data_IF_576979831625
#
_entry.id   IF_576979831625
#
_cell.length_a   1.000
_cell.length_b   1.000
_cell.length_c   1.000
_cell.angle_alpha   90.00
_cell.angle_beta   90.00
_cell.angle_gamma   90.00
#
_symmetry.space_group_name_H-M   'P 1'
#
loop_
_entity.id
_entity.type
_entity.pdbx_description
1 polymer ?
#
# COMPACT_ATOMS: atom_id res chain seq x y z
N UNK A 1 -23.38 -8.31 11.24
CA UNK A 1 -23.01 -7.19 11.94
C UNK A 1 -22.33 -7.28 13.11
N UNK A 2 -21.94 -8.66 13.82
CA UNK A 2 -21.17 -8.99 15.33
C UNK A 2 -20.18 -9.14 14.72
N UNK A 3 -19.86 -9.96 14.09
CA UNK A 3 -18.51 -10.42 13.64
C UNK A 3 -17.25 -9.46 13.45
N UNK A 4 -17.66 -8.21 12.99
CA UNK A 4 -16.53 -6.87 12.65
C UNK A 4 -15.77 -6.40 14.16
N UNK A 5 -16.05 -6.84 15.26
CA UNK A 5 -15.49 -6.29 16.24
C UNK A 5 -14.50 -7.20 17.02
N UNK A 6 -13.27 -6.50 16.92
CA UNK A 6 -12.03 -7.13 18.04
C UNK A 6 -12.24 -6.66 19.39
N UNK A 7 -12.07 -7.45 20.13
CA UNK A 7 -12.01 -7.05 21.96
C UNK A 7 -10.79 -6.69 21.92
N UNK A 8 -10.95 -5.76 22.82
CA UNK A 8 -9.37 -5.30 23.71
C UNK A 8 -8.31 -6.30 23.65
N UNK A 9 -7.37 -6.28 22.93
CA UNK A 9 -5.66 -7.53 23.26
C UNK A 9 -5.49 -6.55 24.58
N UNK A 10 -4.73 -7.95 24.89
CA UNK A 10 -3.92 -7.25 26.34
C UNK A 10 -2.83 -8.15 25.93
N UNK A 11 -1.44 -7.01 26.09
CA UNK A 11 -0.03 -7.10 25.27
C UNK A 11 0.75 -7.44 26.69
N UNK A 12 1.77 -8.44 26.41
CA UNK A 12 2.60 -8.06 27.81
C UNK A 12 3.87 -7.54 27.41
N UNK A 13 4.40 -6.41 27.85
CA UNK A 13 5.72 -5.23 28.22
C UNK A 13 6.54 -6.02 28.67
N UNK A 14 7.54 -5.68 28.17
CA UNK A 14 9.04 -5.65 28.70
C UNK A 14 9.29 -3.93 29.21
N UNK A 15 9.46 -4.55 30.92
CA UNK A 15 9.93 -3.10 31.39
C UNK A 15 11.06 -3.36 32.04
N UNK A 16 11.68 -2.20 32.67
CA UNK A 16 13.14 -2.05 32.63
C UNK A 16 13.71 -3.38 34.17
N UNK A 17 12.48 -3.10 35.01
CA UNK A 17 12.63 -4.05 36.12
C UNK A 17 12.35 -5.28 35.29
N UNK A 18 11.83 -6.45 34.40
CA UNK A 18 11.41 -7.54 33.96
C UNK A 18 12.37 -7.76 33.36
N UNK A 19 13.19 -6.67 32.46
CA UNK A 19 14.20 -7.12 31.56
C UNK A 19 15.86 -7.49 32.50
N UNK A 20 16.19 -6.94 33.64
CA UNK A 20 17.04 -6.85 34.61
C UNK A 20 16.93 -7.61 35.55
N UNK A 21 15.93 -7.78 36.09
CA UNK A 21 15.28 -8.95 36.99
C UNK A 21 14.46 -10.39 36.93
N UNK A 22 14.83 -11.41 36.63
CA UNK A 22 14.41 -12.27 36.06
C UNK A 22 13.08 -12.99 36.77
N UNK A 23 13.17 -12.39 38.12
CA UNK A 23 11.75 -12.71 39.06
C UNK A 23 10.39 -11.81 38.91
N UNK A 24 10.87 -10.43 38.07
CA UNK A 24 9.29 -9.82 38.04
C UNK A 24 8.85 -9.78 36.71
N UNK A 25 7.34 -10.67 36.59
CA UNK A 25 7.04 -10.78 35.47
C UNK A 25 6.69 -9.61 34.86
N UNK A 26 6.76 -9.99 33.24
CA UNK A 26 6.20 -8.74 32.06
C UNK A 26 4.66 -8.07 32.68
N UNK A 27 4.96 -6.73 32.55
CA UNK A 27 3.57 -5.95 32.85
C UNK A 27 2.70 -5.99 31.79
N UNK A 28 0.77 -5.57 31.83
CA UNK A 28 0.24 -6.07 30.76
C UNK A 28 -0.57 -4.71 30.55
N UNK A 29 -0.37 -4.46 29.35
CA UNK A 29 -1.16 -3.56 28.63
C UNK A 29 -2.61 -3.29 28.16
N UNK A 30 -3.25 -2.60 28.51
CA UNK A 30 -4.80 -3.22 27.81
C UNK A 30 -4.39 -2.02 26.46
N UNK A 31 -4.72 -2.71 24.97
CA UNK A 31 -5.18 -1.88 23.73
C UNK A 31 -6.31 -2.13 23.10
N UNK A 32 -6.63 -1.00 23.23
CA UNK A 32 -8.07 -0.67 22.71
C UNK A 32 -8.39 0.02 21.20
N UNK A 33 -7.40 0.38 20.92
CA UNK A 33 -6.93 1.00 19.59
C UNK A 33 -6.20 0.19 18.76
N UNK A 34 -4.92 -0.69 18.64
CA UNK A 34 -4.28 -1.53 18.47
C UNK A 34 -3.92 -2.51 18.23
N UNK A 35 -3.92 -3.56 17.43
CA UNK A 35 -3.76 -4.72 17.54
C UNK A 35 -2.29 -5.54 16.90
N UNK A 36 -1.75 -6.15 17.83
CA UNK A 36 -0.71 -7.19 17.01
C UNK A 36 -1.18 -8.42 16.24
N UNK A 37 -0.55 -7.99 14.88
CA UNK A 37 -1.07 -9.36 13.91
C UNK A 37 0.48 -10.46 13.83
N UNK A 38 0.69 -11.19 14.99
CA UNK A 38 2.40 -12.04 15.07
C UNK A 38 1.95 -13.58 15.14
N UNK A 39 0.79 -14.12 15.41
CA UNK A 39 0.67 -15.16 15.58
C UNK A 39 -0.77 -15.98 14.73
N UNK A 40 -0.31 -16.21 13.34
CA UNK A 40 -1.71 -16.31 12.62
C UNK A 40 -1.94 -17.81 11.86
N UNK A 41 -0.54 -18.21 12.00
CA UNK A 41 -0.22 -20.14 11.57
C UNK A 41 0.06 -20.76 12.66
N UNK A 42 0.13 -20.61 13.85
CA UNK A 42 0.61 -21.22 15.04
C UNK A 42 -0.12 -22.38 15.55
N UNK A 43 -1.50 -22.09 15.70
CA UNK A 43 -2.59 -22.80 16.40
C UNK A 43 -3.93 -22.29 15.77
N UNK A 44 -5.40 -23.25 15.55
CA UNK A 44 -6.27 -23.23 14.65
C UNK A 44 -6.83 -21.82 15.48
N UNK A 45 -6.93 -21.78 16.79
CA UNK A 45 -7.59 -20.66 17.40
C UNK A 45 -6.76 -19.19 17.22
N UNK A 46 -5.88 -19.60 16.90
CA UNK A 46 -4.24 -18.51 16.39
C UNK A 46 -5.11 -17.64 14.78
N UNK A 47 -5.29 -18.83 14.03
CA UNK A 47 -5.89 -18.66 12.59
C UNK A 47 -7.12 -18.06 12.50
N UNK A 48 -8.33 -18.65 13.62
CA UNK A 48 -9.41 -17.34 13.67
C UNK A 48 -9.55 -16.19 14.60
N UNK A 49 -8.37 -16.16 15.21
CA UNK A 49 -8.06 -14.62 15.99
C UNK A 49 -7.43 -13.66 14.60
N UNK A 50 -6.93 -14.31 14.02
CA UNK A 50 -6.11 -13.76 13.13
C UNK A 50 -7.50 -12.97 11.93
N UNK A 51 -8.12 -13.86 11.36
CA UNK A 51 -9.43 -13.49 10.49
C UNK A 51 -10.01 -12.89 11.08
N UNK A 52 -10.36 -12.71 12.34
CA UNK A 52 -11.61 -11.89 13.03
C UNK A 52 -10.71 -10.79 13.25
N UNK A 53 -9.74 -10.49 13.56
CA UNK A 53 -8.66 -9.19 13.78
C UNK A 53 -8.40 -9.06 12.22
N UNK A 54 -8.45 -9.58 11.01
CA UNK A 54 -8.57 -8.91 9.59
C UNK A 54 -9.69 -8.50 9.09
N UNK A 55 -10.85 -9.01 9.39
CA UNK A 55 -12.35 -8.59 9.18
C UNK A 55 -12.60 -7.27 10.24
N UNK A 56 -12.19 -7.24 11.35
CA UNK A 56 -12.85 -5.96 12.41
C UNK A 56 -12.14 -4.86 11.56
N UNK A 57 -10.52 -5.06 11.26
CA UNK A 57 -9.76 -3.93 10.99
C UNK A 57 -10.25 -3.66 9.42
N UNK A 58 -10.48 -4.10 8.75
CA UNK A 58 -11.11 -3.61 7.52
C UNK A 58 -12.89 -3.52 7.68
N UNK A 59 -12.92 -3.12 8.75
CA UNK A 59 -14.76 -2.23 8.83
C UNK A 59 -14.25 -0.76 9.37
N UNK A 60 -15.66 -0.06 9.51
CA UNK A 60 -15.10 1.10 10.20
C UNK A 60 -15.14 1.11 11.56
N UNK A 61 -14.94 0.08 12.05
CA UNK A 61 -14.26 -0.23 13.56
C UNK A 61 -13.44 -0.36 14.37
N UNK A 62 -13.08 -0.37 15.68
CA UNK A 62 -11.70 -0.75 16.32
C UNK A 62 -10.99 -2.75 15.94
N UNK A 63 -10.25 -2.55 15.19
CA UNK A 63 -9.02 -1.67 15.91
C UNK A 63 -8.68 -0.68 14.31
N UNK A 64 -8.22 0.44 14.95
CA UNK A 64 -7.97 1.51 13.96
C UNK A 64 -6.04 1.53 13.47
N UNK A 65 -5.27 0.71 14.49
CA UNK A 65 -3.98 0.39 14.29
C UNK A 65 -3.92 -1.37 13.81
N UNK A 66 -2.97 -1.75 12.99
CA UNK A 66 -2.33 -2.96 12.83
C UNK A 66 -1.07 -3.13 12.83
N UNK A 67 -0.33 -3.69 13.88
CA UNK A 67 1.17 -4.05 14.13
C UNK A 67 1.27 -5.13 13.13
N UNK A 68 2.48 -5.55 12.66
CA UNK A 68 2.14 -6.64 11.98
C UNK A 68 3.86 -6.96 11.33
N UNK A 69 3.90 -8.08 11.16
CA UNK A 69 5.57 -8.47 11.03
C UNK A 69 5.60 -9.17 9.82
N UNK A 70 6.88 -9.35 9.24
CA UNK A 70 7.02 -10.30 7.65
C UNK A 70 6.48 -11.36 7.46
N UNK A 71 6.56 -12.05 8.40
CA UNK A 71 6.08 -13.43 8.63
C UNK A 71 4.57 -13.56 8.58
N UNK A 72 4.06 -14.59 7.37
CA UNK A 72 2.25 -15.02 7.71
C UNK A 72 1.99 -14.19 6.68
N UNK A 73 2.38 -13.31 6.20
CA UNK A 73 1.01 -11.98 5.32
C UNK A 73 0.65 -12.02 4.04
N UNK A 74 1.54 -13.38 3.32
CA UNK A 74 0.91 -13.43 1.42
C UNK A 74 -0.70 -13.32 1.75
N UNK A 75 -1.11 -12.83 0.71
CA UNK A 75 -2.13 -12.73 0.13
C UNK A 75 -3.44 -12.07 1.53
N UNK A 76 -2.72 -10.76 1.88
CA UNK A 76 -3.96 -10.16 3.12
C UNK A 76 -3.72 -8.52 2.28
N UNK A 77 -5.23 -8.70 2.49
CA UNK A 77 -5.84 -7.44 1.82
C UNK A 77 -6.49 -6.28 3.00
N UNK A 78 -5.80 -5.07 3.34
CA UNK A 78 -6.32 -3.90 4.37
C UNK A 78 -6.58 -2.78 3.68
N UNK A 79 -7.36 -3.11 2.29
CA UNK A 79 -7.60 -1.54 1.41
C UNK A 79 -8.76 -0.95 1.70
N UNK A 80 -9.63 -1.55 2.26
CA UNK A 80 -11.22 -1.63 2.57
C UNK A 80 -11.45 -0.03 3.63
N UNK A 81 -9.96 -0.57 4.75
CA UNK A 81 -10.50 0.89 5.53
C UNK A 81 -9.31 1.34 5.92
N UNK A 82 -8.12 0.89 5.27
CA UNK A 82 -6.66 1.74 5.32
C UNK A 82 -6.09 2.19 4.37
N UNK A 83 -5.63 3.17 4.14
CA UNK A 83 -4.84 4.04 3.34
C UNK A 83 -3.53 4.55 3.59
N UNK A 84 -3.24 4.25 4.77
CA UNK A 84 -1.69 4.76 5.61
C UNK A 84 -0.96 3.51 6.23
N UNK A 85 0.32 3.38 5.14
CA UNK A 85 1.12 2.21 5.46
C UNK A 85 2.37 2.66 6.42
N UNK A 86 2.72 2.25 7.71
CA UNK A 86 4.08 2.63 8.52
C UNK A 86 4.95 1.79 8.82
N UNK A 87 5.79 1.86 7.39
CA UNK A 87 7.55 1.03 7.91
C UNK A 87 8.18 1.31 8.79
N UNK A 88 7.98 0.55 9.94
CA UNK A 88 8.88 0.50 11.01
C UNK A 88 10.17 0.39 10.87
N UNK A 89 10.41 -0.61 10.09
CA UNK A 89 12.12 -0.77 9.46
C UNK A 89 11.86 -0.68 7.92
N UNK A 90 13.06 -0.19 7.05
CA UNK A 90 12.66 -0.56 5.55
C UNK A 90 13.17 -2.16 5.49
N UNK A 91 12.52 -2.78 4.13
CA UNK A 91 12.95 -3.82 3.88
C UNK A 91 14.13 -3.75 3.21
N UNK A 92 14.88 -4.73 2.75
CA UNK A 92 15.94 -4.81 2.02
C UNK A 92 16.42 -4.98 0.32
N UNK A 93 14.85 -5.89 0.30
CA UNK A 93 14.52 -5.80 -1.21
C UNK A 93 13.18 -4.75 -1.99
N UNK A 94 13.27 -4.00 -2.43
CA UNK A 94 12.16 -2.71 -2.97
C UNK A 94 10.95 -4.03 -3.23
N UNK A 95 10.88 -5.50 -4.15
CA UNK A 95 9.99 -5.86 -4.05
C UNK A 95 9.27 -6.33 -2.86
N UNK A 96 9.55 -6.53 -1.66
CA UNK A 96 9.24 -6.64 -0.23
C UNK A 96 8.38 -5.25 -0.34
N UNK A 97 8.83 -3.92 0.12
CA UNK A 97 8.25 -2.53 0.00
C UNK A 97 7.00 -2.51 -0.86
N UNK A 98 6.86 -3.05 -1.90
CA UNK A 98 5.93 -2.68 -3.05
C UNK A 98 4.78 -3.98 -2.48
N UNK A 99 5.15 -4.80 -2.20
CA UNK A 99 4.05 -6.00 -1.48
C UNK A 99 3.25 -5.37 -0.94
N UNK A 100 4.44 -4.99 0.12
CA UNK A 100 3.67 -4.60 1.89
C UNK A 100 2.23 -3.15 1.21
N UNK A 101 3.15 -2.37 0.69
CA UNK A 101 1.90 -1.51 -0.16
C UNK A 101 0.93 -2.19 -0.78
N UNK A 102 1.19 -2.74 -1.40
CA UNK A 102 -0.02 -3.70 -2.06
C UNK A 102 -1.24 -4.34 -1.23
N UNK A 103 -0.29 -4.22 -0.31
CA UNK A 103 -2.02 -4.86 1.09
C UNK A 103 -3.28 -3.65 1.31
N UNK A 104 -2.66 -2.31 1.16
CA UNK A 104 -3.93 -1.51 0.71
C UNK A 104 -3.94 -0.54 -0.69
N UNK A 105 -2.87 -0.61 -1.57
CA UNK A 105 -3.18 -0.37 -2.69
C UNK A 105 -3.96 -1.83 -3.52
N UNK A 106 -5.18 -1.84 -3.85
CA UNK A 106 -5.89 -2.53 -4.07
C UNK A 106 -7.19 -2.02 -5.35
N UNK A 107 -8.01 -2.32 -5.92
CA UNK A 107 -9.15 -2.20 -6.42
C UNK A 107 -9.94 -1.90 -5.94
N UNK A 108 -10.73 -0.37 -5.95
CA UNK A 108 -11.91 0.21 -5.02
C UNK A 108 -11.17 0.26 -3.42
N UNK A 109 -9.77 0.59 -3.56
CA UNK A 109 -9.19 1.17 -1.90
C UNK A 109 -9.50 2.11 -1.42
N UNK A 110 -9.67 2.45 0.18
CA UNK A 110 -10.16 3.39 0.42
C UNK A 110 -9.96 5.42 -0.05
N UNK A 111 -8.98 5.27 -0.87
CA UNK A 111 -8.23 6.44 -0.91
C UNK A 111 -9.28 7.00 -2.41
N UNK A 112 -9.13 5.85 -3.30
CA UNK A 112 -10.34 5.58 -4.56
C UNK A 112 -11.74 6.05 -4.02
N UNK A 113 -12.29 5.19 -3.35
CA UNK A 113 -13.23 5.73 -2.60
C UNK A 113 -13.91 6.85 -2.35
N UNK A 114 -12.73 7.41 -1.34
CA UNK A 114 -12.96 8.88 -0.70
C UNK A 114 -12.90 9.86 -1.77
N UNK A 115 -12.21 9.79 -3.12
CA UNK A 115 -11.49 10.84 -4.06
C UNK A 115 -13.31 10.60 -5.11
N UNK A 116 -13.96 9.12 -5.08
CA UNK A 116 -14.93 9.15 -6.03
C UNK A 116 -16.23 9.60 -5.45
N UNK A 117 -16.59 9.40 -4.41
CA UNK A 117 -17.56 10.19 -3.53
C UNK A 117 -17.16 11.51 -3.42
N UNK A 118 -15.84 12.31 -3.20
CA UNK A 118 -15.87 13.72 -3.22
C UNK A 118 -16.07 14.26 -4.62
N UNK A 119 -16.04 13.49 -5.57
CA UNK A 119 -16.33 13.94 -7.10
C UNK A 119 -17.84 13.94 -7.67
N UNK A 120 -18.29 12.93 -7.07
CA UNK A 120 -19.62 12.50 -7.08
C UNK A 120 -20.63 12.68 -5.66
N UNK A 121 -21.15 13.78 -5.27
CA UNK A 121 -21.36 13.88 -3.23
C UNK A 121 -22.84 13.27 -3.82
N UNK A 122 -23.47 14.14 -4.96
CA UNK A 122 -25.16 13.48 -4.75
C UNK A 122 -25.64 12.34 -4.78
N UNK A 123 -24.65 10.86 -5.60
CA UNK A 123 -24.69 9.58 -5.60
C UNK A 123 -24.82 9.26 -4.55
N UNK A 124 -25.99 8.04 -3.39
CA UNK A 124 -25.63 7.36 -2.56
C UNK A 124 -25.18 6.30 -2.49
N UNK A 125 -24.92 5.05 -3.46
CA UNK A 125 -24.63 3.91 -4.00
C UNK A 125 -23.19 4.17 -4.33
N UNK A 126 -22.14 3.19 -3.82
CA UNK A 126 -20.57 2.86 -4.45
C UNK A 126 -20.93 2.66 -5.85
N UNK A 127 -21.81 1.70 -6.56
CA UNK A 127 -22.17 1.36 -8.16
C UNK A 127 -22.56 2.53 -8.76
N UNK A 128 -23.60 3.08 -8.32
CA UNK A 128 -23.84 4.45 -8.87
C UNK A 128 -22.49 5.36 -9.34
N UNK A 129 -21.91 5.23 -7.97
CA UNK A 129 -20.48 6.67 -8.50
C UNK A 129 -19.65 6.06 -8.90
N UNK A 130 -19.01 4.86 -9.22
CA UNK A 130 -18.79 4.34 -9.68
C UNK A 130 -18.93 3.68 -11.23
N UNK A 131 -20.44 3.26 -11.64
CA UNK A 131 -20.86 3.26 -12.82
C UNK A 131 -20.94 5.14 -13.91
N UNK A 132 -21.23 6.24 -13.09
CA UNK A 132 -20.69 7.81 -13.33
C UNK A 132 -19.36 7.74 -13.48
N UNK A 133 -18.48 7.78 -13.03
CA UNK A 133 -16.85 7.87 -12.67
C UNK A 133 -16.60 7.24 -14.10
N UNK A 134 -17.01 6.09 -14.22
CA UNK A 134 -16.35 5.00 -15.68
C UNK A 134 -16.84 5.74 -16.48
N UNK A 135 -18.00 6.18 -17.04
CA UNK A 135 -18.94 6.65 -17.96
C UNK A 135 -17.89 8.29 -18.37
N UNK A 136 -17.83 9.16 -17.62
CA UNK A 136 -17.40 10.47 -17.24
C UNK A 136 -15.83 10.56 -17.60
N UNK A 137 -15.00 9.49 -16.78
CA UNK A 137 -13.28 9.14 -17.37
C UNK A 137 -12.88 8.14 -18.15
N UNK A 138 -13.68 7.24 -18.16
CA UNK A 138 -12.77 6.32 -19.28
C UNK A 138 -12.51 6.41 -21.15
N UNK A 139 -13.08 7.60 -21.09
CA UNK A 139 -12.60 8.20 -22.40
C UNK A 139 -11.43 8.21 -23.06
N UNK A 140 -10.47 8.46 -22.50
CA UNK A 140 -9.25 8.41 -23.02
C UNK A 140 -7.97 7.71 -21.65
N UNK A 141 -8.54 7.55 -20.72
CA UNK A 141 -7.88 6.71 -19.57
C UNK A 141 -7.94 4.93 -19.73
N UNK A 142 -7.12 4.77 -19.23
CA UNK A 142 -6.74 2.85 -18.98
C UNK A 142 -7.81 2.45 -17.94
N UNK A 143 -8.06 1.15 -18.34
CA UNK A 143 -9.20 0.73 -17.66
C UNK A 143 -9.59 0.43 -16.13
N UNK A 144 -7.83 0.88 -15.67
CA UNK A 144 -7.90 1.04 -14.56
C UNK A 144 -8.75 2.35 -13.59
N UNK A 145 -8.90 3.46 -14.47
CA UNK A 145 -9.32 4.64 -14.52
C UNK A 145 -10.71 4.14 -14.07
N UNK A 146 -12.18 4.06 -13.13
CA UNK A 146 -11.91 4.78 -11.89
C UNK A 146 -11.38 4.05 -10.63
N UNK A 147 -11.07 2.68 -10.59
CA UNK A 147 -11.39 1.80 -9.97
C UNK A 147 -9.49 1.79 -8.96
N UNK A 148 -8.84 1.64 -9.70
CA UNK A 148 -7.32 1.96 -9.23
C UNK A 148 -6.83 2.95 -8.73
N UNK A 149 -7.51 3.82 -9.69
CA UNK A 149 -7.03 5.88 -9.64
C UNK A 149 -7.40 6.92 -10.78
N UNK A 150 -7.34 8.06 -10.17
CA UNK A 150 -8.35 9.07 -10.81
C UNK A 150 -7.26 9.90 -11.61
N UNK A 151 -7.13 10.49 -12.24
CA UNK A 151 -6.51 10.88 -13.35
C UNK A 151 -6.11 12.81 -12.77
N UNK A 152 -7.11 13.26 -12.28
CA UNK A 152 -7.23 14.49 -11.52
C UNK A 152 -7.01 14.37 -10.46
N UNK A 153 -5.54 14.00 -9.71
CA UNK A 153 -5.48 14.17 -8.13
C UNK A 153 -4.85 15.84 -7.90
N UNK A 154 -5.44 16.87 -8.13
CA UNK A 154 -5.54 17.53 -6.91
C UNK A 154 -4.74 17.91 -5.70
N UNK A 155 -4.36 18.63 -5.34
CA UNK A 155 -3.56 18.93 -3.82
C UNK A 155 -4.22 18.39 -2.71
N UNK A 156 -5.39 18.11 -2.85
CA UNK A 156 -7.01 17.81 -2.11
C UNK A 156 -7.48 16.54 -1.89
N UNK A 157 -6.75 15.51 -3.04
CA UNK A 157 -6.91 14.29 -3.42
C UNK A 157 -6.70 13.28 -1.76
N UNK A 158 -7.46 12.41 -1.32
CA UNK A 158 -7.06 11.34 -0.48
C UNK A 158 -5.78 10.59 -1.11
N UNK A 159 -4.89 10.09 -0.74
CA UNK A 159 -3.73 9.57 -1.52
C UNK A 159 -3.71 8.25 -0.32
N UNK A 160 -3.14 7.42 -0.91
CA UNK A 160 -2.53 6.52 -0.43
C UNK A 160 -1.37 6.94 0.87
N UNK A 161 -0.84 7.16 1.76
CA UNK A 161 0.12 7.38 2.48
C UNK A 161 1.12 6.80 3.04
N UNK A 162 2.64 6.47 2.60
CA UNK A 162 3.70 5.70 3.24
C UNK A 162 4.41 6.50 4.09
N UNK A 163 4.32 6.27 5.35
CA UNK A 163 5.02 6.49 6.29
C UNK A 163 6.19 5.78 7.17
N UNK A 164 7.11 6.67 7.10
CA UNK A 164 9.00 6.40 7.25
C UNK A 164 9.66 7.28 8.21
N UNK A 165 9.36 6.26 9.56
CA UNK A 165 9.83 7.59 10.71
C UNK A 165 11.74 7.37 9.98
N UNK A 166 12.01 8.67 10.19
CA UNK A 166 13.56 8.90 9.90
C UNK A 166 14.41 9.25 11.07
N UNK A 167 14.57 8.54 11.59
CA UNK A 167 15.51 8.56 12.60
C UNK A 167 16.98 9.23 12.70
N UNK A 168 16.97 10.49 13.35
CA UNK A 168 18.73 11.38 13.32
C UNK A 168 19.72 10.47 13.61
N UNK A 169 20.91 10.51 13.04
CA UNK A 169 21.95 9.90 12.99
C UNK A 169 21.55 8.50 12.41
N UNK A 170 20.58 8.00 11.71
CA UNK A 170 20.55 6.89 11.37
C UNK A 170 21.05 6.66 9.63
N UNK A 171 21.52 5.38 8.89
CA UNK A 171 21.55 5.43 8.00
C UNK A 171 20.15 5.07 7.29
N UNK A 172 19.02 5.21 7.85
CA UNK A 172 17.74 4.67 7.08
C UNK A 172 17.49 5.59 5.93
N UNK A 173 17.82 6.90 5.96
CA UNK A 173 17.43 7.69 4.81
C UNK A 173 18.06 7.85 3.71
N UNK A 174 19.32 7.25 3.19
CA UNK A 174 20.53 7.28 2.57
C UNK A 174 19.72 5.65 1.81
N UNK A 175 19.35 4.74 2.99
CA UNK A 175 18.82 3.21 2.56
C UNK A 175 17.75 3.56 1.83
N UNK A 176 16.64 4.26 2.52
CA UNK A 176 15.51 4.31 1.52
C UNK A 176 15.41 5.27 0.19
N UNK A 177 16.45 6.32 -0.11
CA UNK A 177 16.55 6.88 -1.30
C UNK A 177 17.34 5.91 -2.53
N UNK A 178 18.32 5.08 -1.71
CA UNK A 178 18.21 3.98 -2.69
C UNK A 178 17.37 2.97 -2.95
N UNK A 179 16.49 2.23 -1.92
CA UNK A 179 15.39 1.36 -2.05
C UNK A 179 14.35 1.99 -3.37
N UNK A 180 14.21 3.15 -2.99
CA UNK A 180 13.12 3.91 -4.19
C UNK A 180 13.61 4.41 -5.09
N UNK A 181 14.93 4.35 -5.31
CA UNK A 181 15.79 4.33 -6.93
C UNK A 181 15.56 2.64 -7.90
N UNK A 182 15.82 1.83 -6.51
CA UNK A 182 15.77 0.90 -7.35
C UNK A 182 14.14 0.05 -7.57
N UNK A 183 13.66 0.76 -6.64
CA UNK A 183 11.95 0.02 -7.22
C UNK A 183 11.32 1.26 -8.09
N UNK A 184 12.16 2.17 -8.64
CA UNK A 184 11.48 2.76 -9.95
C UNK A 184 12.28 2.06 -10.82
N UNK A 185 13.26 1.93 -11.28
CA UNK A 185 13.77 0.58 -11.90
C UNK A 185 13.35 -0.51 -12.17
N UNK A 186 13.00 -0.56 -10.89
CA UNK A 186 12.03 -2.49 -10.99
C UNK A 186 10.64 -2.19 -12.25
N UNK A 187 9.76 -1.17 -11.58
CA UNK A 187 8.49 -0.72 -11.99
C UNK A 187 8.98 -0.55 -13.65
N UNK A 188 10.18 -0.36 -14.06
CA UNK A 188 10.57 0.30 -15.69
C UNK A 188 10.54 -1.02 -16.46
N UNK A 189 11.31 -2.07 -16.14
CA UNK A 189 11.86 -3.60 -16.32
C UNK A 189 10.21 -4.22 -16.36
N UNK A 190 9.67 -4.17 -15.24
CA UNK A 190 8.63 -4.99 -15.50
C UNK A 190 8.06 -5.35 -16.77
N UNK A 191 7.58 -6.45 -17.00
CA UNK A 191 6.98 -7.27 -18.15
C UNK A 191 8.28 -7.09 -19.06
N UNK A 192 9.40 -6.84 -19.67
CA UNK A 192 10.66 -5.81 -20.41
C UNK A 192 10.75 -7.48 -20.46
N UNK A 193 11.49 -8.19 -21.90
CA UNK A 193 12.18 -9.31 -22.06
C UNK A 193 13.76 -8.60 -21.37
N UNK A 194 14.72 -9.41 -21.24
CA UNK A 194 15.99 -9.33 -20.38
C UNK A 194 15.97 -8.32 -19.89
N UNK A 195 15.47 -8.22 -18.39
CA UNK A 195 15.59 -6.91 -17.67
C UNK A 195 16.75 -6.78 -17.23
N UNK A 196 17.48 -7.43 -16.97
CA UNK A 196 19.43 -7.29 -16.54
C UNK A 196 19.74 -6.48 -17.76
N UNK A 197 19.99 -6.88 -19.01
CA UNK A 197 20.48 -5.90 -19.64
C UNK A 197 20.01 -4.52 -19.88
N UNK A 198 18.15 -4.61 -19.76
CA UNK A 198 17.85 -3.55 -19.72
C UNK A 198 18.71 -1.88 -18.45
N UNK A 199 18.47 -2.86 -17.48
CA UNK A 199 19.10 -2.33 -16.25
C UNK A 199 20.28 -1.24 -16.59
N UNK A 200 21.10 -2.29 -16.75
CA UNK A 200 22.75 -1.89 -17.43
C UNK A 200 22.52 -0.72 -18.11
N UNK A 201 22.07 -0.78 -19.40
CA UNK A 201 21.79 0.52 -20.18
C UNK A 201 21.32 1.49 -19.39
N UNK A 202 20.20 1.49 -19.09
CA UNK A 202 19.95 2.47 -17.77
C UNK A 202 20.59 2.84 -16.63
N UNK A 203 21.85 2.10 -16.23
CA UNK A 203 22.88 2.47 -15.80
C UNK A 203 23.50 3.22 -16.05
N UNK A 204 24.17 3.12 -17.67
CA UNK A 204 25.44 3.86 -18.29
C UNK A 204 24.61 5.06 -18.76
N UNK A 205 23.62 5.06 -18.63
CA UNK A 205 23.54 6.60 -19.34
C UNK A 205 22.35 7.14 -17.83
N UNK A 206 23.62 8.02 -17.21
CA UNK A 206 22.61 8.56 -15.72
C UNK A 206 21.53 8.61 -15.93
N UNK A 207 20.63 8.29 -15.30
CA UNK A 207 19.14 7.57 -14.76
C UNK A 207 18.27 9.35 -14.75
N UNK A 208 18.95 10.35 -14.72
CA UNK A 208 18.16 12.24 -14.81
C UNK A 208 18.24 12.62 -16.63
N UNK A 209 18.84 11.81 -17.32
CA UNK A 209 18.82 12.66 -18.76
C UNK A 209 17.70 11.20 -19.33
N UNK A 210 17.38 10.26 -19.19
CA UNK A 210 16.54 8.96 -20.10
C UNK A 210 15.34 10.03 -19.48
N UNK A 211 14.61 10.12 -21.13
CA UNK A 211 13.46 10.96 -21.01
C UNK A 211 12.75 9.00 -21.27
N UNK A 212 11.80 9.04 -20.11
CA UNK A 212 11.31 7.34 -19.70
C UNK A 212 10.18 7.15 -20.83
N UNK A 213 9.38 7.82 -21.46
CA UNK A 213 8.41 8.04 -22.24
C UNK A 213 9.49 7.45 -23.86
N UNK A 214 10.36 7.10 -23.77
CA UNK A 214 11.23 6.67 -25.02
C UNK A 214 11.79 5.21 -24.59
N UNK A 215 11.78 4.86 -23.65
CA UNK A 215 11.80 3.41 -23.60
C UNK A 215 11.30 2.76 -22.44
N UNK A 216 10.19 3.29 -22.31
CA UNK A 216 9.34 2.19 -21.61
C UNK A 216 8.07 2.03 -22.70
N UNK A 217 7.69 0.53 -23.07
CA UNK A 217 7.06 -0.06 -23.79
C UNK A 217 5.92 0.26 -22.88
N UNK A 218 4.44 1.24 -23.66
CA UNK A 218 3.75 1.60 -23.08
C UNK A 218 2.58 0.19 -23.39
N UNK A 219 2.26 -0.44 -22.47
CA UNK A 219 1.35 -1.51 -22.20
C UNK A 219 0.19 -1.07 -21.78
N UNK A 220 -0.34 0.55 -21.83
CA UNK A 220 -1.71 0.83 -20.78
C UNK A 220 -2.13 0.65 -22.49
N UNK A 221 -3.84 0.22 -22.03
CA UNK A 221 -4.70 -0.30 -23.70
C UNK A 221 -4.67 1.06 -24.35
N UNK A 222 -4.83 2.27 -23.80
CA UNK A 222 -4.95 3.52 -24.68
C UNK A 222 -4.18 4.76 -24.98
N UNK A 223 -3.14 4.34 -25.23
CA UNK A 223 -2.34 5.42 -25.52
C UNK A 223 -2.63 5.49 -27.13
N UNK A 224 -3.69 6.44 -27.76
CA UNK A 224 -3.69 6.86 -28.86
C UNK A 224 -2.76 7.97 -28.84
N UNK A 225 -1.60 7.64 -30.13
CA UNK A 225 -0.51 8.52 -30.27
C UNK A 225 -1.69 9.39 -31.20
N UNK A 226 -1.83 10.83 -30.87
CA UNK A 226 -2.71 11.97 -31.68
C UNK A 226 -1.46 12.06 -32.98
N UNK A 227 -1.96 10.66 -34.20
CA UNK A 227 -1.16 11.30 -35.70
C UNK A 227 -2.08 12.55 -35.94
N UNK A 228 -1.05 13.47 -35.58
CA UNK A 228 -1.28 14.97 -36.10
C UNK A 228 -1.18 14.62 -37.83
N UNK A 229 -1.69 15.45 -38.43
CA UNK A 229 -2.27 15.14 -39.96
C UNK A 229 -1.09 15.83 -40.54
N UNK A 230 -0.15 15.51 -41.24
CA UNK A 230 0.36 15.68 -42.14
C UNK A 230 1.26 14.95 -42.79
N UNK A 231 0.96 14.64 -43.95
CA UNK A 231 1.38 14.22 -45.41
C UNK A 231 0.68 13.30 -46.06
N UNK A 232 0.25 13.42 -48.35
CA UNK A 232 0.42 14.34 -48.77
C UNK A 232 -0.81 15.03 -48.77
#
# INVERSE_FOLDING_TARGET
MIESFADTTTVKVDTYESFTNTTSGKASIRAHFAVGYFNAKSNDEGVQHADNVRKAFNSPFKPFVLATTSVGQEGLDFHLYCRKVVHWNLPSNPVDLEQREGRINRFKSLAVRRNVANRYPNLQTWDEMFEQASKDLKGNNSDIVPYWCLPDTDKNSVKIERIIPMYPLSLDFPKYKRLIKILSLYRLTLGQPRQEELIDMIKERDALEINKEEFIINLSPFERMKIGGSYP
#
